data_IF_066204520657
#
_entry.id   IF_066204520657
#
_cell.length_a   1.000
_cell.length_b   1.000
_cell.length_c   1.000
_cell.angle_alpha   90.00
_cell.angle_beta   90.00
_cell.angle_gamma   90.00
#
_symmetry.space_group_name_H-M   'P 1'
#
loop_
_entity.id
_entity.type
_entity.pdbx_description
1 polymer ?
#
# COMPACT_ATOMS: atom_id res chain seq x y z
N UNK A 1 3.86 29.90 36.99
CA UNK A 1 4.64 30.18 35.70
C UNK A 1 3.72 28.72 34.92
N UNK A 2 3.53 29.73 33.62
CA UNK A 2 2.92 28.43 32.61
C UNK A 2 3.90 27.71 31.91
N UNK A 3 3.39 26.48 31.76
CA UNK A 3 4.38 25.38 30.99
C UNK A 3 3.86 26.03 29.42
N UNK A 4 5.18 25.62 28.66
CA UNK A 4 4.85 26.36 27.11
C UNK A 4 4.31 25.47 26.51
N UNK A 5 4.12 24.16 27.02
CA UNK A 5 3.87 22.53 26.04
C UNK A 5 2.64 22.45 26.26
N UNK A 6 1.83 22.25 27.79
CA UNK A 6 0.61 22.18 27.69
C UNK A 6 -0.52 23.61 28.45
N UNK A 7 0.38 24.70 28.51
CA UNK A 7 -0.08 25.69 29.52
C UNK A 7 -0.90 25.61 30.77
N UNK A 8 -0.08 24.62 31.04
CA UNK A 8 -0.78 24.59 33.01
C UNK A 8 0.20 25.18 34.13
N UNK A 9 -0.13 26.05 34.38
CA UNK A 9 0.26 26.90 35.48
C UNK A 9 0.64 26.35 37.20
N UNK A 10 2.12 25.97 36.58
CA UNK A 10 2.63 26.02 37.57
C UNK A 10 3.21 26.94 39.12
N UNK A 11 3.19 26.53 39.91
CA UNK A 11 3.98 27.14 41.28
C UNK A 11 5.14 27.60 40.68
N UNK A 12 6.19 28.75 40.83
CA UNK A 12 7.62 29.11 41.02
C UNK A 12 7.89 28.67 41.74
N UNK A 13 9.54 28.17 40.81
CA UNK A 13 10.33 27.13 41.49
C UNK A 13 10.24 25.71 40.81
N UNK A 14 9.46 25.71 40.57
CA UNK A 14 9.26 23.80 40.21
C UNK A 14 10.22 23.43 38.61
N UNK A 15 10.68 22.33 38.76
CA UNK A 15 11.90 22.03 37.97
C UNK A 15 11.33 21.57 36.37
N UNK A 16 9.96 20.68 36.56
CA UNK A 16 9.10 19.70 36.10
C UNK A 16 7.57 20.98 35.81
N UNK A 17 7.05 20.40 35.03
CA UNK A 17 5.18 20.53 34.86
C UNK A 17 4.52 19.57 35.81
N UNK A 18 3.99 19.53 36.41
CA UNK A 18 3.22 18.82 37.49
C UNK A 18 2.04 18.27 36.29
N UNK A 19 1.66 18.89 35.16
CA UNK A 19 0.59 17.94 34.44
C UNK A 19 1.20 17.25 33.61
N UNK A 20 2.17 17.76 32.50
CA UNK A 20 3.18 17.26 31.30
C UNK A 20 4.04 16.59 31.14
N UNK A 21 5.06 16.92 32.86
CA UNK A 21 6.28 15.98 33.26
C UNK A 21 7.29 17.05 32.31
N UNK A 22 7.01 18.28 31.41
CA UNK A 22 8.30 18.89 31.02
C UNK A 22 9.35 19.86 31.84
N UNK A 23 10.16 20.05 31.61
CA UNK A 23 11.34 20.70 32.43
C UNK A 23 11.14 22.42 32.16
N UNK A 24 10.96 22.77 33.13
CA UNK A 24 10.65 24.29 33.53
C UNK A 24 11.82 25.09 33.72
N UNK A 25 12.80 24.18 33.92
CA UNK A 25 14.13 25.12 34.53
C UNK A 25 15.32 25.53 33.54
N UNK A 26 14.98 24.02 32.49
CA UNK A 26 16.32 24.04 30.93
C UNK A 26 15.09 25.16 30.29
N UNK A 27 14.20 25.51 30.38
CA UNK A 27 13.60 26.74 29.42
C UNK A 27 13.67 28.12 29.65
N UNK A 28 13.88 28.24 31.42
CA UNK A 28 14.47 29.55 31.75
C UNK A 28 16.31 29.69 31.49
N UNK A 29 16.92 28.37 31.42
CA UNK A 29 18.31 28.50 31.39
C UNK A 29 18.47 28.53 29.76
N UNK A 30 18.15 28.41 28.87
CA UNK A 30 17.49 28.47 27.72
C UNK A 30 17.44 29.61 27.22
N UNK A 31 16.37 30.46 27.74
CA UNK A 31 15.90 31.66 27.53
C UNK A 31 17.26 32.67 28.35
N UNK A 32 18.05 32.54 28.70
CA UNK A 32 19.00 33.39 29.65
C UNK A 32 20.12 33.33 28.70
N UNK A 33 20.11 31.83 28.28
CA UNK A 33 21.44 31.50 27.17
C UNK A 33 21.22 32.58 25.86
N UNK A 34 20.18 32.38 25.34
CA UNK A 34 19.38 32.84 24.20
C UNK A 34 19.50 34.68 24.40
N UNK A 35 19.12 35.11 25.73
CA UNK A 35 19.35 36.58 25.80
C UNK A 35 20.67 37.19 26.02
N UNK A 36 22.01 36.44 26.82
CA UNK A 36 22.96 36.66 26.74
C UNK A 36 23.58 36.49 25.03
N UNK A 37 23.25 35.92 24.39
CA UNK A 37 23.98 35.27 23.04
C UNK A 37 23.38 36.77 22.16
N UNK A 38 22.21 37.32 22.20
CA UNK A 38 21.77 38.09 21.41
C UNK A 38 22.08 39.62 21.72
N UNK A 39 22.61 39.60 23.36
CA UNK A 39 23.06 40.95 23.80
C UNK A 39 24.24 40.74 23.25
N UNK A 40 24.88 40.15 23.46
CA UNK A 40 26.74 39.50 22.86
C UNK A 40 26.56 40.16 21.52
N UNK A 41 26.15 39.67 20.96
CA UNK A 41 25.79 39.71 18.95
C UNK A 41 25.36 41.03 18.83
N UNK A 42 24.42 41.91 19.37
CA UNK A 42 23.80 43.55 19.40
C UNK A 42 25.04 44.24 19.86
N UNK A 43 26.05 43.69 20.98
CA UNK A 43 27.25 44.34 21.07
C UNK A 43 28.53 44.31 20.37
N UNK A 44 28.53 43.14 19.59
CA UNK A 44 29.56 42.93 18.69
C UNK A 44 29.17 44.09 17.54
N UNK A 45 28.01 43.92 17.17
CA UNK A 45 27.27 44.97 16.15
C UNK A 45 27.65 46.02 16.48
N UNK A 46 27.54 46.94 17.36
CA UNK A 46 27.79 48.29 17.93
C UNK A 46 29.14 48.40 17.86
N UNK A 47 29.91 47.82 18.03
CA UNK A 47 31.64 48.30 17.71
C UNK A 47 31.74 48.46 16.34
N UNK A 48 31.29 46.96 15.44
CA UNK A 48 31.98 46.82 13.80
C UNK A 48 31.14 48.52 13.36
N UNK A 49 29.75 48.72 13.93
CA UNK A 49 28.57 49.85 13.15
C UNK A 49 29.86 51.27 13.55
N UNK A 50 30.04 51.49 15.06
CA UNK A 50 31.35 52.49 15.06
C UNK A 50 32.56 52.58 14.97
N UNK A 51 33.08 51.48 14.52
CA UNK A 51 34.33 51.04 13.48
C UNK A 51 34.35 51.83 11.97
N UNK A 52 32.88 51.35 11.65
CA UNK A 52 32.59 51.92 10.34
C UNK A 52 32.30 52.70 10.05
N UNK A 53 32.04 54.15 11.08
CA UNK A 53 31.74 55.05 11.21
C UNK A 53 29.93 55.25 10.82
N UNK A 54 29.48 54.13 11.06
CA UNK A 54 28.09 54.03 10.19
C UNK A 54 27.30 54.67 11.64
N UNK A 55 26.17 55.50 11.29
CA UNK A 55 25.24 55.94 12.18
C UNK A 55 24.05 54.55 12.93
N UNK A 56 23.62 54.76 14.14
CA UNK A 56 23.12 53.48 14.78
C UNK A 56 21.47 53.32 13.67
N UNK A 57 20.95 54.28 12.94
CA UNK A 57 20.21 53.82 11.76
C UNK A 57 20.36 53.46 10.50
N UNK A 58 21.52 53.60 10.05
CA UNK A 58 22.17 52.75 9.30
C UNK A 58 22.64 51.37 9.04
N UNK A 59 23.01 51.28 10.71
CA UNK A 59 23.44 49.80 11.26
C UNK A 59 21.88 49.19 11.23
N UNK A 60 20.93 49.69 11.53
CA UNK A 60 19.83 48.81 11.68
C UNK A 60 19.19 48.54 10.42
N UNK A 61 18.88 49.88 9.62
CA UNK A 61 18.50 49.36 7.91
C UNK A 61 19.43 48.55 7.33
N UNK A 62 20.85 48.43 7.49
CA UNK A 62 21.49 47.40 6.77
C UNK A 62 21.15 46.20 7.67
N UNK A 63 20.83 45.59 9.16
CA UNK A 63 20.86 44.62 9.96
C UNK A 63 18.99 43.94 9.03
N UNK A 64 18.31 45.13 8.87
CA UNK A 64 17.20 44.81 8.48
C UNK A 64 17.17 43.94 6.98
N UNK A 65 18.14 44.52 6.47
CA UNK A 65 18.22 44.03 4.82
C UNK A 65 18.61 42.47 4.80
N UNK A 66 19.74 42.36 5.74
CA UNK A 66 20.09 40.92 5.55
C UNK A 66 19.28 39.80 6.19
N UNK A 67 18.47 40.54 7.56
CA UNK A 67 17.90 39.36 8.01
C UNK A 67 16.50 39.14 6.94
N UNK A 68 15.97 39.96 6.02
CA UNK A 68 14.84 39.27 5.17
C UNK A 68 15.56 38.72 4.23
N UNK A 69 16.70 38.74 3.72
CA UNK A 69 17.03 37.71 2.56
C UNK A 69 16.93 36.21 2.88
N UNK A 70 15.77 35.72 3.06
CA UNK A 70 15.61 34.20 2.56
C UNK A 70 15.74 33.95 1.02
N UNK A 71 17.02 33.03 0.95
CA UNK A 71 17.01 32.95 -0.36
C UNK A 71 16.18 32.34 -0.86
N UNK A 72 16.18 33.20 -2.57
CA UNK A 72 14.99 32.55 -3.18
C UNK A 72 14.99 31.28 -3.59
N UNK A 73 16.23 30.41 -3.30
CA UNK A 73 16.54 29.27 -3.63
C UNK A 73 15.94 28.38 -2.12
N UNK A 74 16.16 29.02 -1.22
CA UNK A 74 15.54 28.29 0.15
C UNK A 74 14.04 28.02 0.39
N UNK A 75 13.46 28.97 -0.97
CA UNK A 75 11.64 28.89 -0.83
C UNK A 75 11.83 27.56 -2.18
N UNK A 76 12.79 27.85 -3.36
CA UNK A 76 12.70 26.82 -4.38
C UNK A 76 13.06 25.34 -3.71
N UNK A 77 14.12 25.36 -2.81
CA UNK A 77 14.41 24.08 -2.07
C UNK A 77 13.29 23.33 -1.39
N UNK A 78 12.35 24.65 -0.75
CA UNK A 78 10.72 23.90 0.50
C UNK A 78 10.11 23.76 -0.41
N UNK A 79 9.59 23.97 -1.82
CA UNK A 79 9.09 24.01 -2.80
C UNK A 79 9.10 22.37 -3.15
N UNK A 80 10.60 21.92 -3.69
CA UNK A 80 11.03 21.22 -4.43
C UNK A 80 10.96 19.95 -3.36
N UNK A 81 10.67 19.70 -2.17
CA UNK A 81 11.40 18.80 -1.17
C UNK A 81 9.54 19.31 -1.01
N UNK A 82 8.20 19.85 -1.07
CA UNK A 82 7.09 19.21 -0.53
C UNK A 82 6.61 18.75 -2.01
N UNK A 83 6.76 18.79 -2.93
CA UNK A 83 6.38 18.50 -4.22
C UNK A 83 6.76 16.50 -4.67
N UNK A 84 8.57 16.44 -3.91
CA UNK A 84 8.70 15.14 -3.77
C UNK A 84 7.59 14.54 -2.93
N UNK A 85 7.40 15.56 -1.54
CA UNK A 85 6.70 14.44 -0.46
C UNK A 85 5.23 14.00 -1.09
N UNK A 86 4.60 14.93 -1.96
CA UNK A 86 3.77 15.16 -2.85
C UNK A 86 3.54 13.76 -3.48
N UNK A 87 4.83 13.37 -4.46
CA UNK A 87 4.60 12.66 -4.90
C UNK A 87 4.87 11.20 -4.83
N UNK A 88 5.52 11.32 -3.71
CA UNK A 88 5.98 9.86 -2.83
C UNK A 88 3.93 9.42 -2.16
N UNK A 89 3.54 10.80 -1.91
CA UNK A 89 2.48 10.42 -0.88
C UNK A 89 1.06 9.79 -2.61
N UNK A 90 1.62 10.64 -3.42
CA UNK A 90 -0.01 9.65 -4.35
C UNK A 90 1.13 8.60 -4.71
N UNK A 91 1.51 8.42 -4.61
CA UNK A 91 2.65 7.00 -5.37
C UNK A 91 2.57 6.04 -4.35
N UNK A 92 2.20 6.10 -2.48
CA UNK A 92 1.79 5.45 -1.75
C UNK A 92 0.17 4.96 -1.85
N UNK A 93 -0.54 6.22 -2.27
CA UNK A 93 -2.28 6.66 -1.76
C UNK A 93 -2.81 6.05 -3.00
N UNK A 94 -1.76 5.83 -4.35
CA UNK A 94 -2.14 5.05 -5.46
C UNK A 94 -2.24 3.71 -5.23
N UNK A 95 -1.78 2.92 -4.34
CA UNK A 95 -1.89 1.50 -4.18
C UNK A 95 -1.44 0.77 -5.51
N UNK A 96 -0.11 0.72 -5.40
CA UNK A 96 0.39 0.04 -6.24
C UNK A 96 0.17 -2.01 -6.50
N UNK A 97 -0.40 -1.90 -7.19
CA UNK A 97 -1.05 -3.33 -7.09
C UNK A 97 0.07 -4.25 -6.78
N UNK A 98 -0.35 -5.20 -5.87
CA UNK A 98 0.84 -6.11 -5.22
C UNK A 98 1.23 -7.30 -6.42
N UNK A 99 2.27 -8.15 -6.34
CA UNK A 99 2.64 -9.30 -7.73
C UNK A 99 1.40 -10.40 -7.41
N UNK A 100 0.78 -10.60 -6.22
CA UNK A 100 -0.15 -11.71 -5.83
C UNK A 100 -1.58 -11.11 -6.03
N UNK A 101 -1.54 -9.36 -6.38
CA UNK A 101 -2.99 -9.32 -6.75
C UNK A 101 -3.11 -9.18 -8.25
N UNK A 102 -1.93 -8.58 -8.81
CA UNK A 102 -1.90 -8.69 -10.59
C UNK A 102 -1.91 -9.64 -10.65
N UNK A 103 -1.37 -11.20 -10.10
CA UNK A 103 -1.57 -12.40 -10.66
C UNK A 103 -2.97 -12.98 -10.80
N UNK A 104 -3.83 -12.69 -9.50
CA UNK A 104 -5.46 -13.09 -9.51
C UNK A 104 -6.26 -12.48 -10.37
N UNK A 105 -5.61 -10.75 -10.87
CA UNK A 105 -6.60 -10.41 -12.09
C UNK A 105 -5.92 -10.99 -12.86
N UNK A 106 -4.70 -11.04 -13.52
CA UNK A 106 -4.35 -12.29 -14.58
C UNK A 106 -5.20 -13.51 -14.90
N UNK A 107 -5.10 -14.20 -13.65
CA UNK A 107 -5.98 -15.17 -13.90
C UNK A 107 -7.35 -15.45 -14.75
N UNK A 108 -7.97 -14.34 -13.55
CA UNK A 108 -9.81 -14.13 -13.70
C UNK A 108 -9.89 -13.87 -15.73
N UNK A 109 -8.92 -12.62 -15.73
CA UNK A 109 -8.79 -11.72 -16.98
C UNK A 109 -8.45 -13.02 -18.08
N UNK A 110 -7.83 -13.80 -17.93
CA UNK A 110 -6.91 -15.46 -18.81
C UNK A 110 -8.22 -16.21 -19.00
N UNK A 111 -9.01 -16.84 -18.02
CA UNK A 111 -10.22 -17.42 -18.17
C UNK A 111 -11.93 -16.59 -18.87
N UNK A 112 -11.67 -15.35 -19.22
CA UNK A 112 -12.60 -14.42 -19.41
C UNK A 112 -12.57 -13.94 -21.36
N UNK A 113 -11.02 -14.00 -21.23
CA UNK A 113 -10.36 -13.93 -22.79
C UNK A 113 -10.74 -15.55 -23.16
N UNK A 114 -10.24 -16.42 -22.56
CA UNK A 114 -9.92 -17.56 -23.20
C UNK A 114 -8.40 -17.82 -23.26
N UNK A 115 -7.86 -17.15 -22.77
CA UNK A 115 -6.15 -17.05 -22.86
C UNK A 115 -5.25 -17.91 -21.87
N UNK A 116 -5.35 -19.50 -22.94
CA UNK A 116 -5.24 -20.60 -21.97
C UNK A 116 -3.61 -20.51 -22.04
N UNK A 117 -2.51 -19.50 -22.41
CA UNK A 117 -1.33 -19.34 -22.14
C UNK A 117 -1.34 -18.57 -21.12
N UNK A 118 -1.91 -17.35 -20.44
CA UNK A 118 -2.09 -17.38 -19.55
C UNK A 118 -2.26 -17.76 -18.17
N UNK A 119 -3.55 -17.98 -18.49
CA UNK A 119 -4.25 -19.11 -17.48
C UNK A 119 -3.24 -20.30 -17.07
N UNK A 120 -2.71 -21.23 -17.80
CA UNK A 120 -1.54 -22.11 -17.69
C UNK A 120 -0.38 -21.62 -16.70
N UNK A 121 -0.03 -19.98 -17.19
CA UNK A 121 1.11 -19.44 -16.27
C UNK A 121 0.85 -19.54 -15.08
N UNK A 122 -0.50 -19.46 -14.61
CA UNK A 122 -0.82 -18.91 -13.18
C UNK A 122 -1.29 -20.50 -12.61
N UNK A 123 -1.25 -21.39 -12.98
CA UNK A 123 -2.14 -22.60 -12.70
C UNK A 123 -1.47 -23.89 -12.99
N UNK A 124 -0.70 -23.94 -13.96
CA UNK A 124 0.32 -25.61 -14.09
C UNK A 124 1.58 -24.73 -14.83
N UNK A 125 2.56 -24.56 -13.89
CA UNK A 125 3.80 -24.04 -15.13
C UNK A 125 4.62 -24.62 -15.86
N UNK A 126 4.75 -25.98 -15.50
CA UNK A 126 5.35 -26.79 -17.04
C UNK A 126 4.51 -27.21 -17.63
N UNK A 127 3.02 -26.99 -17.71
CA UNK A 127 2.47 -27.08 -18.97
C UNK A 127 2.49 -25.75 -19.60
N UNK A 128 2.39 -24.48 -19.10
CA UNK A 128 2.66 -23.61 -19.49
C UNK A 128 4.68 -23.66 -20.69
N UNK A 129 5.22 -24.31 -19.63
CA UNK A 129 6.74 -24.34 -20.73
C UNK A 129 6.57 -25.03 -21.35
N UNK A 130 5.80 -26.52 -21.35
CA UNK A 130 5.76 -27.09 -22.82
C UNK A 130 4.98 -26.15 -23.51
N UNK A 131 3.98 -26.32 -23.23
CA UNK A 131 3.27 -24.97 -24.49
C UNK A 131 4.31 -24.23 -25.22
N UNK A 132 5.26 -23.06 -24.33
CA UNK A 132 5.85 -22.47 -24.77
C UNK A 132 7.25 -23.15 -26.14
N UNK A 133 7.31 -24.45 -25.43
CA UNK A 133 8.11 -25.43 -26.22
C UNK A 133 7.91 -25.81 -27.53
N UNK A 134 6.27 -25.71 -27.51
CA UNK A 134 5.71 -26.62 -28.79
C UNK A 134 5.51 -28.19 -28.41
N UNK A 135 5.62 -28.17 -27.39
CA UNK A 135 5.34 -29.99 -26.94
C UNK A 135 4.07 -30.15 -26.58
N UNK A 136 2.96 -29.06 -26.02
CA UNK A 136 1.98 -29.48 -26.05
C UNK A 136 1.27 -27.71 -26.90
N UNK A 137 -0.32 -28.53 -26.98
CA UNK A 137 -0.79 -27.88 -27.59
C UNK A 137 -2.30 -27.53 -26.80
N UNK A 138 -2.13 -26.48 -25.92
CA UNK A 138 -3.47 -26.74 -24.92
C UNK A 138 -4.71 -25.77 -25.87
N UNK A 139 -5.48 -26.45 -25.35
CA UNK A 139 -7.05 -26.27 -25.72
C UNK A 139 -7.92 -25.90 -24.23
N UNK A 140 -8.70 -24.65 -24.46
CA UNK A 140 -9.19 -24.04 -23.68
C UNK A 140 -10.19 -25.42 -22.58
N UNK A 141 -10.92 -25.90 -23.19
CA UNK A 141 -12.16 -26.69 -22.89
C UNK A 141 -11.63 -27.80 -21.95
N UNK A 142 -9.92 -28.25 -22.38
CA UNK A 142 -8.87 -29.31 -22.07
C UNK A 142 -8.40 -28.81 -20.48
N UNK A 143 -8.51 -27.40 -20.26
CA UNK A 143 -7.76 -26.89 -19.23
C UNK A 143 -8.65 -26.21 -17.82
N UNK A 144 -10.08 -26.84 -18.45
CA UNK A 144 -11.45 -26.75 -17.80
C UNK A 144 -11.81 -24.87 -17.83
N UNK A 145 -12.05 -24.77 -19.12
CA UNK A 145 -12.28 -23.17 -19.39
C UNK A 145 -13.73 -23.63 -20.01
N UNK A 146 -14.52 -24.01 -19.17
CA UNK A 146 -15.82 -24.89 -20.00
C UNK A 146 -16.77 -24.20 -20.52
N UNK A 147 -17.19 -22.80 -20.56
CA UNK A 147 -17.88 -21.90 -21.46
C UNK A 147 -17.78 -21.56 -22.10
N UNK A 148 -18.76 -21.11 -23.06
CA UNK A 148 -18.17 -20.50 -24.71
C UNK A 148 -17.99 -19.14 -24.28
N UNK A 149 -18.41 -18.34 -23.80
CA UNK A 149 -17.75 -17.18 -23.10
C UNK A 149 -18.10 -16.61 -21.59
N UNK A 150 -17.04 -15.73 -21.05
CA UNK A 150 -17.05 -15.64 -19.58
C UNK A 150 -17.51 -13.81 -19.93
N UNK A 151 -18.15 -13.17 -18.95
CA UNK A 151 -18.57 -11.78 -18.08
C UNK A 151 -17.83 -11.80 -17.15
N UNK A 152 -16.77 -10.83 -16.84
CA UNK A 152 -16.39 -10.72 -15.98
C UNK A 152 -15.83 -9.16 -15.86
N UNK A 153 -16.70 -8.77 -14.42
CA UNK A 153 -16.93 -6.96 -14.48
C UNK A 153 -16.63 -6.26 -13.22
N UNK A 154 -15.59 -5.16 -12.89
CA UNK A 154 -15.55 -4.30 -11.74
C UNK A 154 -14.77 -5.39 -10.61
N UNK A 155 -14.00 -6.36 -11.26
CA UNK A 155 -12.78 -7.21 -10.56
C UNK A 155 -12.36 -6.25 -9.59
N UNK A 156 -12.11 -6.65 -8.21
CA UNK A 156 -11.32 -5.53 -7.16
C UNK A 156 -11.30 -6.83 -5.83
N UNK A 157 -9.90 -6.69 -6.05
CA UNK A 157 -9.00 -7.70 -4.74
C UNK A 157 -8.08 -6.49 -3.87
N UNK A 158 -8.14 -7.09 -3.06
CA UNK A 158 -7.16 -7.16 -1.65
C UNK A 158 -6.02 -8.05 -1.34
N UNK A 159 -4.72 -7.72 -1.27
CA UNK A 159 -3.84 -8.19 -0.34
C UNK A 159 -4.16 -8.69 1.20
N UNK A 160 -4.54 -9.97 1.71
CA UNK A 160 -4.46 -10.30 2.56
C UNK A 160 -3.20 -10.50 3.79
N UNK A 161 -2.18 -11.10 2.82
CA UNK A 161 -0.64 -11.90 3.57
C UNK A 161 -0.18 -12.28 2.33
N UNK A 162 1.52 -11.81 2.80
CA UNK A 162 2.11 -11.74 1.55
C UNK A 162 3.45 -12.51 2.97
N UNK A 163 4.07 -13.77 2.49
CA UNK A 163 5.34 -14.03 3.39
C UNK A 163 5.86 -14.92 2.70
N UNK A 164 7.44 -14.42 2.42
CA UNK A 164 8.19 -14.65 1.42
C UNK A 164 7.48 -15.32 -0.46
N UNK A 165 7.57 -16.59 -0.13
CA UNK A 165 6.90 -17.16 -1.55
C UNK A 165 5.47 -17.89 -1.57
N UNK A 166 4.64 -17.57 -0.54
CA UNK A 166 3.42 -17.43 -0.01
C UNK A 166 2.82 -15.83 0.00
N UNK A 167 0.90 -16.22 -0.08
CA UNK A 167 0.68 -14.93 -0.89
C UNK A 167 -0.68 -15.70 -0.45
N UNK A 168 -1.78 -14.51 0.22
CA UNK A 168 -3.22 -15.13 0.70
C UNK A 168 -3.79 -13.40 -0.32
N UNK A 169 -4.18 -13.68 -1.41
CA UNK A 169 -5.30 -12.29 -2.12
C UNK A 169 -6.90 -12.16 -1.91
N UNK A 170 -7.38 -11.82 -1.13
CA UNK A 170 -9.09 -11.86 -1.27
C UNK A 170 -9.57 -11.63 -2.33
N UNK A 171 -10.56 -11.74 -3.41
CA UNK A 171 -11.56 -11.16 -4.63
C UNK A 171 -12.25 -10.72 -3.65
N UNK A 172 -12.90 -9.49 -3.63
CA UNK A 172 -13.76 -8.75 -2.27
C UNK A 172 -14.84 -8.17 -3.08
N UNK A 173 -14.70 -7.99 -5.03
CA UNK A 173 -16.09 -7.33 -5.47
C UNK A 173 -15.91 -7.70 -7.26
N UNK A 174 -16.46 -7.60 -7.60
CA UNK A 174 -16.85 -7.67 -9.29
C UNK A 174 -17.82 -8.70 -9.22
N UNK A 175 -18.18 -9.13 -10.68
CA UNK A 175 -19.43 -9.64 -10.52
C UNK A 175 -18.72 -10.91 -12.18
N UNK A 176 -18.80 -12.31 -12.09
CA UNK A 176 -18.24 -12.88 -12.93
C UNK A 176 -19.11 -14.13 -13.24
N UNK A 177 -19.29 -14.57 -14.79
CA UNK A 177 -20.59 -15.48 -14.78
C UNK A 177 -20.15 -16.43 -16.13
N UNK A 178 -19.97 -17.69 -15.95
CA UNK A 178 -20.15 -18.38 -17.51
C UNK A 178 -21.40 -18.50 -18.48
N UNK A 179 -21.17 -18.38 -19.70
CA UNK A 179 -22.42 -18.44 -20.77
C UNK A 179 -22.13 -20.07 -21.93
N UNK A 180 -23.03 -20.26 -22.06
CA UNK A 180 -23.18 -20.76 -22.77
C UNK A 180 -24.00 -20.25 -24.12
N UNK A 181 -23.92 -20.86 -25.23
CA UNK A 181 -24.05 -20.21 -26.90
C UNK A 181 -25.45 -20.41 -27.23
N UNK A 182 -25.95 -21.42 -26.48
CA UNK A 182 -28.12 -21.59 -26.32
C UNK A 182 -28.80 -20.57 -25.42
N UNK A 183 -27.90 -19.56 -24.83
CA UNK A 183 -28.16 -18.52 -23.72
C UNK A 183 -27.89 -19.07 -22.02
N UNK A 184 -27.64 -20.06 -21.65
CA UNK A 184 -27.84 -20.31 -20.54
C UNK A 184 -26.77 -20.05 -19.68
N UNK A 185 -26.79 -19.87 -18.61
CA UNK A 185 -25.82 -19.55 -17.58
C UNK A 185 -25.70 -20.12 -16.33
N UNK A 186 -23.74 -19.83 -15.76
CA UNK A 186 -23.87 -20.86 -14.83
C UNK A 186 -24.56 -19.75 -13.60
N UNK A 187 -25.63 -18.63 -13.60
CA UNK A 187 -25.91 -17.93 -12.71
C UNK A 187 -24.74 -17.07 -11.70
N UNK A 188 -23.61 -17.00 -12.37
CA UNK A 188 -22.58 -16.14 -11.89
C UNK A 188 -22.54 -15.97 -10.13
N UNK A 189 -21.59 -15.23 -10.12
CA UNK A 189 -21.00 -14.86 -8.78
C UNK A 189 -20.57 -13.08 -8.76
N UNK A 190 -21.35 -13.01 -7.47
CA UNK A 190 -21.06 -11.72 -7.17
C UNK A 190 -19.70 -11.49 -6.15
N UNK A 191 -18.92 -11.06 -6.28
CA UNK A 191 -17.64 -11.22 -5.11
C UNK A 191 -18.02 -10.41 -3.77
N UNK A 192 -18.76 -9.23 -4.09
CA UNK A 192 -18.89 -8.68 -3.03
C UNK A 192 -19.55 -9.19 -2.30
N UNK A 193 -20.51 -10.17 -2.51
CA UNK A 193 -21.61 -10.83 -1.20
C UNK A 193 -21.10 -11.85 -1.09
N UNK A 194 -20.03 -12.67 -1.83
CA UNK A 194 -19.33 -14.10 -2.02
C UNK A 194 -17.47 -13.66 -2.46
N UNK A 195 -16.99 -13.00 -1.14
CA UNK A 195 -15.72 -12.89 -1.46
C UNK A 195 -14.68 -14.37 -1.44
N UNK A 196 -13.91 -14.37 -2.30
CA UNK A 196 -12.63 -15.38 -2.25
C UNK A 196 -11.56 -14.99 -1.89
N UNK A 197 -11.23 -16.14 -0.90
CA UNK A 197 -9.53 -16.71 -0.57
C UNK A 197 -8.95 -17.19 -1.84
N UNK A 198 -7.63 -16.41 -2.51
CA UNK A 198 -7.01 -16.96 -3.48
C UNK A 198 -5.59 -17.22 -2.60
N UNK A 199 -5.36 -18.92 -2.34
CA UNK A 199 -4.04 -18.95 -1.92
C UNK A 199 -3.04 -19.00 -3.02
N UNK A 200 -2.30 -18.24 -3.18
CA UNK A 200 -0.74 -18.27 -4.35
C UNK A 200 0.35 -18.80 -3.23
N UNK A 201 1.45 -19.45 -4.30
CA UNK A 201 2.50 -19.93 -3.87
C UNK A 201 3.57 -19.57 -5.46
N UNK A 202 4.20 -18.84 -4.84
CA UNK A 202 5.31 -18.15 -5.91
C UNK A 202 6.50 -19.57 -6.31
N UNK A 203 6.66 -19.73 -7.66
CA UNK A 203 7.33 -20.77 -8.18
C UNK A 203 8.40 -19.97 -9.09
N UNK A 204 9.80 -19.90 -9.03
CA UNK A 204 10.44 -19.01 -9.57
C UNK A 204 10.17 -17.46 -9.68
N UNK A 205 9.60 -17.35 -10.73
CA UNK A 205 9.27 -15.67 -10.71
C UNK A 205 7.79 -15.20 -10.91
N UNK A 206 7.21 -16.68 -10.67
CA UNK A 206 5.89 -16.64 -11.17
C UNK A 206 5.07 -16.99 -9.93
N UNK A 207 3.56 -16.49 -9.75
CA UNK A 207 2.62 -16.62 -8.57
C UNK A 207 1.70 -17.75 -9.26
N UNK A 208 1.35 -18.77 -8.20
CA UNK A 208 0.56 -19.88 -9.04
C UNK A 208 -0.85 -20.00 -7.79
N UNK A 209 -1.71 -19.40 -8.57
CA UNK A 209 -2.92 -19.74 -8.36
C UNK A 209 -3.09 -21.73 -7.30
N UNK A 210 -3.22 -21.08 -6.37
CA UNK A 210 -3.71 -22.60 -5.70
C UNK A 210 -5.50 -23.08 -5.33
N UNK A 211 -5.63 -24.43 -5.59
CA UNK A 211 -6.68 -24.84 -5.85
C UNK A 211 -7.58 -24.01 -6.74
N UNK A 212 -7.13 -23.95 -8.25
CA UNK A 212 -7.70 -22.65 -9.40
C UNK A 212 -9.17 -23.16 -9.80
N UNK A 213 -8.63 -24.93 -9.51
CA UNK A 213 -10.34 -25.68 -9.92
C UNK A 213 -11.85 -25.10 -9.37
N UNK A 214 -11.21 -25.06 -8.34
CA UNK A 214 -12.41 -24.46 -7.25
C UNK A 214 -12.84 -22.36 -7.41
N UNK A 215 -11.57 -21.75 -7.78
CA UNK A 215 -11.14 -20.68 -8.28
C UNK A 215 -12.01 -20.44 -9.12
N UNK A 216 -11.80 -20.47 -10.47
CA UNK A 216 -12.05 -20.63 -11.31
C UNK A 216 -13.49 -20.92 -11.80
N UNK A 217 -14.27 -21.15 -10.80
CA UNK A 217 -16.23 -21.52 -10.80
C UNK A 217 -16.90 -20.56 -10.46
N UNK A 218 -17.81 -19.83 -12.09
CA UNK A 218 -18.28 -18.37 -11.93
C UNK A 218 -19.82 -18.83 -11.31
N UNK A 219 -19.72 -19.51 -9.98
CA UNK A 219 -20.96 -19.72 -9.28
C UNK A 219 -20.69 -20.00 -7.77
N UNK A 220 -21.34 -20.43 -6.75
CA UNK A 220 -21.23 -20.80 -5.30
C UNK A 220 -20.98 -22.55 -5.59
N UNK A 221 -20.10 -23.04 -5.24
CA UNK A 221 -19.92 -24.28 -5.04
C UNK A 221 -20.28 -24.59 -3.59
N UNK A 222 -21.27 -25.49 -2.87
CA UNK A 222 -21.58 -26.05 -1.59
C UNK A 222 -20.39 -26.22 -0.83
N UNK A 223 -20.03 -25.61 0.21
CA UNK A 223 -18.86 -26.40 0.94
C UNK A 223 -19.20 -28.33 1.39
N UNK A 224 -18.26 -28.76 0.93
CA UNK A 224 -18.74 -30.68 1.59
C UNK A 224 -18.69 -29.84 2.89
N UNK A 225 -20.07 -30.03 3.48
CA UNK A 225 -20.05 -30.54 4.93
C UNK A 225 -19.46 -31.91 5.27
N UNK A 226 -18.99 -32.18 6.36
CA UNK A 226 -18.51 -33.12 6.76
C UNK A 226 -18.89 -34.51 6.39
N UNK A 227 -17.97 -35.15 5.31
CA UNK A 227 -18.20 -36.54 5.13
C UNK A 227 -19.76 -37.14 4.91
N UNK A 228 -20.40 -37.25 3.63
CA UNK A 228 -20.93 -37.93 2.99
C UNK A 228 -21.05 -39.70 3.82
N UNK A 229 -21.86 -39.97 4.06
CA UNK A 229 -21.15 -41.37 4.69
C UNK A 229 -20.97 -42.34 3.41
N UNK A 230 -19.86 -43.30 3.73
CA UNK A 230 -18.83 -44.13 2.88
C UNK A 230 -20.05 -45.00 2.27
N UNK A 231 -20.46 -45.00 1.08
CA UNK A 231 -21.26 -46.03 0.89
C UNK A 231 -20.54 -47.36 1.26
N UNK A 232 -21.83 -47.91 2.08
CA UNK A 232 -21.45 -49.44 2.54
C UNK A 232 -21.10 -49.97 1.59
N UNK A 233 -19.80 -51.17 2.16
CA UNK A 233 -19.18 -52.06 0.68
C UNK A 233 -20.32 -53.17 0.58
N UNK A 234 -20.81 -53.52 -0.53
CA UNK A 234 -22.24 -54.42 -0.86
C UNK A 234 -20.89 -55.31 -0.59
N UNK A 235 -20.89 -56.30 0.18
CA UNK A 235 -20.18 -57.41 0.67
C UNK A 235 -20.98 -58.62 -0.56
N UNK A 236 -20.16 -58.72 -1.27
CA UNK A 236 -20.40 -60.02 -2.24
C UNK A 236 -21.28 -60.88 -2.05
N UNK A 237 -21.77 -62.02 -2.28
CA UNK A 237 -22.62 -63.33 -1.97
C UNK A 237 -21.52 -64.11 -2.06
N UNK A 238 -21.00 -64.51 -0.93
CA UNK A 238 -20.28 -66.52 -1.41
C UNK A 238 -21.00 -67.38 -1.83
#
# INVERSE_FOLDING_TARGET
>A
MRCPNCGYDNPQGRRYCEDCGEKLTDLEARKARARRRSQREAAIYRREAQRDGLDAEEAERRRRRTRRRTSPWVALLILAVLVAVIVIIILVASGGESGPEKAVKEFYNAIKDKDVMTYLNHTELELYKMAERGEYQPDPYTEGIDYDSYLLEGLTTRLVKEEGDYAEVEVTGGYFEGMYNDGSTSGGIDFSQHPRLVTLVKVEDTWIVQDYQIMKLPYLFAEIGPEQPEFPEVEEPI
#
